data_IF_126225733987
#
_entry.id   IF_126225733987
#
_cell.length_a   1.000
_cell.length_b   1.000
_cell.length_c   1.000
_cell.angle_alpha   90.00
_cell.angle_beta   90.00
_cell.angle_gamma   90.00
#
_symmetry.space_group_name_H-M   'P 1'
#
loop_
_entity.id
_entity.type
_entity.pdbx_description
1 polymer ?
#
# COMPACT_ATOMS: atom_id res chain seq x y z
N UNK A 1 -2.37 8.55 -2.66
CA UNK A 1 -1.63 9.58 -2.82
C UNK A 1 -2.48 10.23 -1.49
N UNK A 2 -1.66 11.08 -0.47
CA UNK A 2 -2.62 11.86 0.63
C UNK A 2 -2.10 13.12 0.55
N UNK A 3 -3.26 13.78 -0.06
CA UNK A 3 -2.80 15.65 0.33
C UNK A 3 -3.92 16.31 1.60
N UNK A 4 -3.35 17.34 1.61
CA UNK A 4 -3.66 17.98 2.71
C UNK A 4 -5.02 19.25 1.93
N UNK A 5 -5.84 20.18 2.81
CA UNK A 5 -6.74 21.10 2.22
C UNK A 5 -6.65 21.84 1.28
N UNK A 6 -5.18 22.28 1.46
CA UNK A 6 -4.36 23.05 0.80
C UNK A 6 -3.53 22.72 -0.56
N UNK A 7 -3.58 21.55 -0.95
CA UNK A 7 -3.28 20.75 -1.57
C UNK A 7 -1.93 20.32 -1.41
N UNK A 8 -1.09 20.34 -0.11
CA UNK A 8 0.07 20.24 -0.14
C UNK A 8 0.33 18.21 0.12
N UNK A 9 1.05 18.02 -0.79
CA UNK A 9 1.42 16.42 -0.50
C UNK A 9 2.02 16.01 0.88
N UNK A 10 1.05 15.03 1.55
CA UNK A 10 1.36 14.24 2.78
C UNK A 10 2.19 13.19 2.43
N UNK A 11 1.82 12.19 1.70
CA UNK A 11 2.06 10.92 0.98
C UNK A 11 1.79 10.44 -0.39
N UNK A 12 2.64 10.76 -1.16
CA UNK A 12 2.40 9.83 -2.62
C UNK A 12 3.57 8.67 -2.79
N UNK A 13 2.81 7.59 -3.26
CA UNK A 13 3.28 5.97 -3.49
C UNK A 13 2.69 5.97 -4.66
N UNK A 14 3.74 6.16 -5.89
CA UNK A 14 3.48 6.09 -7.41
C UNK A 14 4.51 4.80 -7.95
N UNK A 15 3.15 3.46 -8.12
CA UNK A 15 3.91 2.56 -8.19
C UNK A 15 4.31 2.07 -9.73
N UNK A 16 5.48 1.44 -9.87
CA UNK A 16 5.43 1.03 -11.72
C UNK A 16 6.04 -0.42 -11.46
N UNK A 17 5.53 -1.02 -12.43
CA UNK A 17 5.70 -2.56 -12.40
C UNK A 17 7.59 -2.96 -12.60
N UNK A 18 7.81 -4.16 -11.91
CA UNK A 18 9.18 -4.52 -11.57
C UNK A 18 9.79 -4.68 -13.38
N UNK A 19 9.26 -4.85 -14.10
CA UNK A 19 9.92 -5.28 -15.56
C UNK A 19 9.57 -4.33 -16.42
N UNK A 20 8.72 -2.94 -15.69
CA UNK A 20 8.91 -1.86 -16.98
C UNK A 20 10.31 -0.75 -16.45
N UNK A 21 11.24 -0.44 -17.51
CA UNK A 21 12.41 -0.42 -17.23
C UNK A 21 11.74 1.00 -16.36
N UNK A 22 12.91 1.31 -15.21
CA UNK A 22 12.66 2.97 -14.91
C UNK A 22 12.76 3.84 -15.62
N UNK A 23 12.67 4.96 -15.87
CA UNK A 23 13.15 5.86 -16.68
C UNK A 23 14.25 6.17 -15.58
N UNK A 24 15.36 6.54 -16.86
CA UNK A 24 16.27 7.21 -16.13
C UNK A 24 16.34 8.65 -15.44
N UNK A 25 16.58 8.72 -14.30
CA UNK A 25 15.94 10.39 -13.42
C UNK A 25 16.99 11.45 -13.95
N UNK A 26 16.12 12.04 -14.87
CA UNK A 26 16.75 13.31 -15.35
C UNK A 26 17.15 14.42 -14.31
N UNK A 27 18.48 14.34 -14.13
CA UNK A 27 18.70 14.99 -12.85
C UNK A 27 20.36 14.95 -12.45
N UNK A 28 21.10 15.66 -13.58
CA UNK A 28 23.03 15.55 -13.77
C UNK A 28 23.32 17.17 -12.39
N UNK A 29 24.28 16.81 -11.61
CA UNK A 29 24.81 17.73 -11.22
C UNK A 29 26.48 17.38 -10.34
N UNK A 30 27.56 16.95 -11.12
CA UNK A 30 28.33 16.65 -9.90
C UNK A 30 29.37 15.80 -10.53
N UNK A 31 30.60 16.19 -10.96
CA UNK A 31 31.50 15.15 -12.02
C UNK A 31 32.29 14.97 -10.38
N UNK A 32 32.44 13.53 -10.08
CA UNK A 32 33.70 13.24 -9.79
C UNK A 32 33.62 11.33 -10.10
N UNK A 33 34.85 10.77 -10.51
CA UNK A 33 34.60 9.31 -10.93
C UNK A 33 35.13 8.70 -9.42
N UNK A 34 34.52 7.86 -8.95
CA UNK A 34 35.03 6.61 -8.41
C UNK A 34 34.17 5.47 -8.40
N UNK A 35 34.67 4.42 -9.28
CA UNK A 35 33.67 3.13 -8.83
C UNK A 35 33.65 2.30 -8.23
N UNK A 36 32.50 1.46 -7.53
CA UNK A 36 32.25 0.29 -6.93
C UNK A 36 30.80 0.03 -7.58
N UNK A 37 30.38 -0.20 -8.52
CA UNK A 37 29.38 -0.94 -8.90
C UNK A 37 29.18 -1.94 -8.76
N UNK A 38 27.97 -2.67 -7.37
CA UNK A 38 28.08 -3.50 -7.30
C UNK A 38 26.97 -4.06 -8.04
N UNK A 39 27.28 -4.71 -9.20
CA UNK A 39 26.32 -5.22 -10.26
C UNK A 39 25.28 -5.89 -9.72
N UNK A 40 23.87 -5.46 -9.18
CA UNK A 40 23.27 -6.74 -8.88
C UNK A 40 22.64 -7.41 -9.64
N UNK A 41 22.63 -8.56 -10.13
CA UNK A 41 22.17 -9.68 -11.42
C UNK A 41 20.93 -9.06 -11.90
N UNK A 42 21.07 -9.44 -13.28
CA UNK A 42 19.68 -8.14 -14.54
C UNK A 42 18.70 -9.71 -14.24
N UNK A 43 17.72 -9.51 -13.84
CA UNK A 43 16.49 -9.89 -13.38
C UNK A 43 16.27 -11.13 -14.92
N UNK A 44 15.74 -12.17 -15.21
CA UNK A 44 15.81 -13.00 -15.77
C UNK A 44 14.34 -12.36 -16.89
N UNK A 45 15.09 -12.08 -18.22
CA UNK A 45 14.16 -11.23 -19.31
C UNK A 45 12.72 -12.34 -19.34
N UNK A 46 11.69 -12.05 -19.53
CA UNK A 46 10.66 -12.89 -19.43
C UNK A 46 10.84 -13.33 -21.45
N UNK A 47 10.40 -14.67 -21.74
CA UNK A 47 10.44 -15.36 -22.81
C UNK A 47 9.65 -14.64 -23.90
N UNK A 48 9.96 -14.19 -24.96
CA UNK A 48 9.73 -13.18 -26.03
C UNK A 48 7.90 -13.33 -26.11
N UNK A 49 7.31 -12.80 -26.05
CA UNK A 49 5.79 -13.12 -26.12
C UNK A 49 4.83 -12.96 -24.81
N UNK A 50 5.09 -13.50 -23.50
CA UNK A 50 4.45 -13.11 -22.65
C UNK A 50 3.57 -11.77 -22.14
N UNK A 51 3.90 -10.66 -23.12
CA UNK A 51 3.45 -9.41 -22.03
C UNK A 51 2.31 -9.39 -22.64
N UNK A 52 1.90 -10.00 -23.82
CA UNK A 52 0.51 -9.72 -24.14
C UNK A 52 -0.63 -10.28 -23.30
N UNK A 53 -0.48 -10.83 -22.71
CA UNK A 53 -1.14 -11.81 -21.59
C UNK A 53 -1.39 -11.61 -20.16
N UNK A 54 -0.36 -10.84 -19.68
CA UNK A 54 -0.25 -9.88 -18.39
C UNK A 54 -1.75 -9.02 -18.28
N UNK A 55 -2.21 -9.07 -17.26
CA UNK A 55 -3.11 -8.00 -16.73
C UNK A 55 -2.17 -6.56 -17.34
N UNK A 56 -3.10 -5.24 -17.27
CA UNK A 56 -2.77 -4.21 -17.61
C UNK A 56 -2.40 -3.92 -16.59
N UNK A 57 -2.61 -3.77 -14.76
CA UNK A 57 -2.37 -3.72 -13.44
C UNK A 57 -0.18 -3.86 -14.00
N UNK A 58 -0.38 -4.77 -14.85
CA UNK A 58 1.18 -5.15 -14.40
C UNK A 58 2.11 -4.61 -16.08
N UNK A 59 1.30 -3.91 -16.58
CA UNK A 59 1.93 -3.39 -18.01
C UNK A 59 1.89 -1.65 -18.43
N UNK A 60 1.24 -1.40 -17.58
CA UNK A 60 1.20 0.24 -17.39
C UNK A 60 2.04 0.74 -16.88
N UNK A 61 3.09 1.75 -18.02
CA UNK A 61 4.14 2.22 -17.62
C UNK A 61 4.02 3.69 -16.37
N UNK A 62 4.56 3.68 -15.62
CA UNK A 62 4.10 4.79 -14.81
C UNK A 62 4.36 6.32 -15.38
N UNK A 63 2.85 6.63 -15.67
CA UNK A 63 2.76 8.20 -16.21
C UNK A 63 3.78 9.52 -15.88
N UNK A 64 3.90 9.42 -14.45
CA UNK A 64 4.44 10.20 -13.75
C UNK A 64 6.29 9.73 -13.16
N UNK A 65 6.80 10.04 -14.11
CA UNK A 65 8.44 9.34 -14.08
C UNK A 65 8.75 10.39 -13.04
N UNK A 66 8.75 12.01 -13.09
CA UNK A 66 9.33 12.92 -12.38
C UNK A 66 8.81 13.64 -11.26
N UNK A 67 9.56 14.11 -10.28
CA UNK A 67 8.75 14.66 -9.59
C UNK A 67 7.91 16.17 -9.78
N UNK A 68 8.63 16.67 -10.96
CA UNK A 68 8.31 17.84 -11.59
C UNK A 68 6.57 17.36 -12.23
N UNK A 69 6.57 16.22 -12.82
CA UNK A 69 5.37 16.26 -13.55
C UNK A 69 3.81 15.51 -12.32
N UNK A 70 5.13 14.54 -11.56
CA UNK A 70 3.76 14.32 -10.43
C UNK A 70 3.39 15.49 -9.20
N UNK A 71 4.05 16.61 -9.13
CA UNK A 71 3.60 17.87 -8.79
C UNK A 71 2.37 18.50 -9.61
N UNK A 72 2.41 18.47 -10.66
CA UNK A 72 1.60 18.87 -11.71
C UNK A 72 0.75 18.48 -11.83
N UNK A 73 0.63 16.87 -11.73
CA UNK A 73 -0.65 16.39 -11.62
C UNK A 73 -1.56 16.27 -9.99
N UNK A 74 -0.74 16.43 -9.20
CA UNK A 74 -1.29 16.19 -8.32
C UNK A 74 -2.30 17.54 -7.69
N UNK A 75 -1.33 19.02 -8.29
CA UNK A 75 -1.65 20.06 -8.38
C UNK A 75 -3.77 20.76 -9.40
N UNK A 76 -3.07 19.37 -10.40
CA UNK A 76 -4.38 19.49 -11.10
C UNK A 76 -5.71 19.04 -10.73
N UNK A 77 -4.98 17.58 -10.23
CA UNK A 77 -6.38 16.54 -9.78
C UNK A 77 -6.61 17.03 -8.33
N UNK A 78 -6.33 18.10 -7.13
CA UNK A 78 -6.86 19.07 -6.68
C UNK A 78 -7.28 19.94 -6.53
N UNK A 79 -6.99 21.06 -7.86
CA UNK A 79 -8.07 21.76 -8.39
C UNK A 79 -9.39 21.43 -8.83
N UNK A 80 -9.36 20.18 -9.45
CA UNK A 80 -10.13 19.31 -10.51
C UNK A 80 -11.46 18.88 -8.93
N UNK A 81 -10.87 18.13 -7.85
CA UNK A 81 -11.55 17.72 -6.92
C UNK A 81 -11.90 18.62 -5.72
N UNK A 82 -11.50 19.36 -5.77
CA UNK A 82 -12.33 20.71 -4.98
C UNK A 82 -13.35 21.61 -5.68
N UNK A 83 -13.34 21.84 -6.31
CA UNK A 83 -14.38 22.20 -7.29
C UNK A 83 -15.51 21.00 -7.27
N UNK A 84 -14.91 19.51 -7.64
CA UNK A 84 -16.21 18.69 -7.89
C UNK A 84 -17.03 18.07 -6.43
N UNK A 85 -15.84 18.04 -5.33
CA UNK A 85 -16.39 18.42 -3.77
C UNK A 85 -17.32 19.17 -3.07
N UNK A 86 -16.99 20.43 -4.09
CA UNK A 86 -17.72 21.47 -3.22
C UNK A 86 -19.84 20.99 -3.82
N UNK A 87 -19.21 20.88 -5.29
CA UNK A 87 -20.79 20.41 -5.22
C UNK A 87 -21.66 18.69 -5.18
N UNK A 88 -20.33 17.90 -4.89
CA UNK A 88 -20.82 16.45 -3.84
C UNK A 88 -21.21 17.24 -2.94
N UNK A 89 -21.24 18.17 -1.89
CA UNK A 89 -21.27 18.21 -0.51
C UNK A 89 -22.73 18.64 0.21
N UNK A 90 -23.22 18.95 -1.28
CA UNK A 90 -24.78 19.52 -1.36
C UNK A 90 -25.75 18.43 -1.39
N UNK A 91 -25.25 17.12 -1.69
CA UNK A 91 -26.14 16.39 -1.85
C UNK A 91 -25.80 15.15 -0.41
N UNK A 92 -27.04 14.68 -0.14
CA UNK A 92 -26.81 13.48 0.97
C UNK A 92 -25.80 12.49 1.39
N UNK A 93 -24.82 12.42 0.19
CA UNK A 93 -23.25 11.60 -0.05
C UNK A 93 -22.28 12.40 1.01
N UNK A 94 -22.35 12.90 1.95
CA UNK A 94 -21.51 13.67 2.67
C UNK A 94 -20.43 12.89 3.15
N UNK A 95 -19.40 12.16 3.25
CA UNK A 95 -19.06 11.30 3.06
C UNK A 95 -18.43 9.71 2.54
N UNK A 96 -18.87 10.00 1.42
CA UNK A 96 -18.94 8.97 0.55
C UNK A 96 -17.66 8.69 -0.32
N UNK A 97 -17.06 7.85 -0.65
CA UNK A 97 -15.86 8.38 -1.83
C UNK A 97 -16.58 8.65 -3.30
N UNK A 98 -15.65 9.70 -4.02
CA UNK A 98 -16.06 10.16 -5.06
C UNK A 98 -15.17 9.97 -5.88
N UNK A 99 -15.67 9.60 -7.93
CA UNK A 99 -15.20 9.34 -8.68
C UNK A 99 -14.64 10.34 -9.62
N UNK A 100 -13.51 10.38 -9.95
CA UNK A 100 -13.35 11.50 -10.69
C UNK A 100 -12.55 10.79 -11.89
N UNK A 101 -12.69 11.07 -13.52
CA UNK A 101 -12.26 10.57 -14.18
C UNK A 101 -10.85 11.55 -14.87
N UNK A 102 -9.99 11.79 -14.55
CA UNK A 102 -8.98 12.83 -15.00
C UNK A 102 -7.83 12.04 -16.18
N UNK A 103 -7.24 12.43 -17.49
CA UNK A 103 -6.00 12.31 -18.07
C UNK A 103 -6.08 10.91 -18.48
N UNK A 104 -7.07 10.37 -19.00
CA UNK A 104 -7.24 9.11 -18.78
C UNK A 104 -6.65 7.62 -18.03
N UNK A 105 -7.10 8.33 -16.63
CA UNK A 105 -7.10 7.81 -15.21
C UNK A 105 -8.21 8.45 -14.55
N UNK A 106 -8.65 7.38 -13.39
CA UNK A 106 -9.43 6.92 -12.24
C UNK A 106 -9.60 6.98 -11.58
N UNK A 107 -9.61 7.82 -11.22
CA UNK A 107 -8.85 8.75 -9.45
C UNK A 107 -10.32 8.28 -8.64
N UNK A 108 -10.43 7.92 -7.55
CA UNK A 108 -11.07 7.69 -6.34
C UNK A 108 -10.52 8.36 -5.25
N UNK A 109 -11.57 9.27 -4.57
CA UNK A 109 -11.12 9.81 -3.83
C UNK A 109 -12.08 10.33 -2.24
N UNK A 110 -11.55 10.47 -1.34
CA UNK A 110 -12.44 10.42 -0.19
C UNK A 110 -11.84 11.93 0.55
N UNK A 111 -12.77 12.54 1.14
CA UNK A 111 -12.19 13.67 1.75
C UNK A 111 -12.47 13.74 3.53
N UNK A 112 -11.19 13.63 4.44
CA UNK A 112 -11.94 13.47 5.81
C UNK A 112 -11.03 14.67 6.83
N UNK A 113 -11.99 15.49 7.04
CA UNK A 113 -11.44 16.92 7.82
C UNK A 113 -10.47 17.44 7.02
N UNK A 114 -9.07 17.68 7.19
CA UNK A 114 -7.99 18.87 6.99
C UNK A 114 -7.05 17.53 5.85
N UNK A 115 -7.98 16.27 5.50
CA UNK A 115 -7.12 15.71 4.42
C UNK A 115 -7.86 14.96 3.51
N UNK A 116 -7.46 14.73 2.46
CA UNK A 116 -7.90 14.09 1.03
C UNK A 116 -7.16 13.12 0.74
N UNK A 117 -7.60 11.85 0.42
CA UNK A 117 -7.05 10.55 0.27
C UNK A 117 -7.63 10.09 -1.31
N UNK A 118 -6.61 10.16 -2.13
CA UNK A 118 -6.75 9.93 -3.35
C UNK A 118 -5.99 7.86 -3.62
N UNK A 119 -6.72 7.01 -4.36
CA UNK A 119 -6.75 5.92 -5.35
C UNK A 119 -6.53 6.43 -6.94
N UNK A 120 -5.50 6.72 -7.56
CA UNK A 120 -5.39 6.22 -8.73
C UNK A 120 -5.08 5.32 -9.58
N UNK A 121 -5.95 4.78 -10.80
CA UNK A 121 -5.75 3.90 -11.20
C UNK A 121 -6.17 4.26 -12.86
N UNK A 122 -5.60 3.22 -14.02
CA UNK A 122 -5.84 3.30 -15.37
C UNK A 122 -7.18 3.47 -15.92
N UNK A 123 -7.97 4.40 -16.74
CA UNK A 123 -9.68 4.04 -16.99
C UNK A 123 -9.58 2.63 -17.38
N UNK A 124 -9.12 1.56 -17.58
CA UNK A 124 -9.95 0.81 -17.96
C UNK A 124 -9.78 -0.36 -16.69
N UNK A 125 -9.24 0.50 -15.17
CA UNK A 125 -9.55 -0.30 -14.30
C UNK A 125 -10.99 -1.00 -13.59
N UNK A 126 -11.27 -1.45 -13.36
CA UNK A 126 -12.67 -1.37 -11.95
C UNK A 126 -12.89 -0.30 -11.12
N UNK A 127 -13.48 0.41 -11.09
CA UNK A 127 -14.23 1.69 -10.06
C UNK A 127 -14.31 0.89 -9.00
N UNK A 128 -15.18 0.21 -8.62
CA UNK A 128 -15.48 -0.31 -7.50
C UNK A 128 -14.14 -1.59 -6.67
N UNK A 129 -13.36 -1.86 -7.52
CA UNK A 129 -12.31 -2.34 -6.74
C UNK A 129 -10.85 -1.23 -6.63
N UNK A 130 -10.89 -0.23 -7.07
CA UNK A 130 -10.42 1.10 -6.64
C UNK A 130 -10.81 1.45 -5.23
N UNK A 131 -12.43 1.92 -4.87
CA UNK A 131 -13.10 2.16 -4.09
C UNK A 131 -12.91 1.29 -2.68
N UNK A 132 -13.03 0.24 -2.88
CA UNK A 132 -12.80 -0.88 -1.99
C UNK A 132 -11.40 -0.83 -1.77
N UNK A 133 -10.14 -0.35 -2.20
CA UNK A 133 -8.81 -0.18 -1.79
C UNK A 133 -8.88 1.36 -0.88
N UNK A 134 -9.31 2.10 -1.36
CA UNK A 134 -9.94 3.45 -0.78
C UNK A 134 -10.35 3.33 0.33
N UNK A 135 -11.61 2.47 0.36
CA UNK A 135 -12.18 2.34 1.97
C UNK A 135 -11.36 1.76 2.92
N UNK A 136 -10.85 0.44 2.46
CA UNK A 136 -10.05 -0.55 3.19
C UNK A 136 -8.92 0.20 3.78
N UNK A 137 -8.06 1.10 3.07
CA UNK A 137 -6.44 1.57 3.66
C UNK A 137 -7.33 2.97 4.36
N UNK A 138 -8.21 3.67 3.81
CA UNK A 138 -8.75 4.75 4.85
C UNK A 138 -9.50 3.86 6.60
N UNK A 139 -10.39 2.51 6.33
CA UNK A 139 -10.60 2.37 7.38
C UNK A 139 -9.47 1.58 8.52
N UNK A 140 -8.68 1.10 7.57
CA UNK A 140 -7.35 0.88 8.10
C UNK A 140 -6.50 1.88 9.32
N UNK A 141 -6.28 2.86 8.63
CA UNK A 141 -5.82 4.15 9.10
C UNK A 141 -6.67 4.55 10.03
N UNK A 142 -8.00 4.89 9.61
CA UNK A 142 -8.45 5.53 10.56
C UNK A 142 -8.61 4.36 12.24
N UNK A 143 -8.72 3.07 12.45
CA UNK A 143 -8.18 2.12 13.48
C UNK A 143 -7.56 2.60 13.95
N UNK A 144 -5.78 2.72 13.29
CA UNK A 144 -4.58 2.72 13.50
C UNK A 144 -4.21 3.74 14.31
N UNK A 145 -5.59 5.40 13.88
CA UNK A 145 -5.02 6.12 14.36
C UNK A 145 -6.08 6.68 15.49
N UNK A 146 -6.62 5.68 15.57
CA UNK A 146 -7.81 5.83 17.40
C UNK A 146 -9.24 6.54 16.75
N UNK A 147 -9.78 6.59 15.63
CA UNK A 147 -10.27 7.40 14.64
C UNK A 147 -10.24 8.82 14.57
N UNK A 148 -9.49 9.34 14.62
CA UNK A 148 -8.68 10.47 14.73
C UNK A 148 -7.74 10.67 13.17
N UNK A 149 -9.04 11.13 12.10
CA UNK A 149 -8.20 11.14 10.58
C UNK A 149 -7.93 12.35 10.69
N UNK A 150 -7.09 12.82 10.94
CA UNK A 150 -6.32 14.63 10.65
C UNK A 150 -5.28 14.90 10.46
N UNK A 151 -4.64 15.71 9.56
CA UNK A 151 -3.53 15.88 9.26
C UNK A 151 -2.27 15.76 10.08
N UNK A 152 -2.63 16.09 11.59
CA UNK A 152 -1.69 16.22 12.49
C UNK A 152 -1.70 14.85 12.91
N UNK A 153 -2.73 14.08 13.46
CA UNK A 153 -2.42 12.54 13.60
C UNK A 153 -1.87 11.66 12.47
N UNK A 154 -2.04 12.01 11.57
CA UNK A 154 -1.57 10.78 9.96
C UNK A 154 0.42 11.56 10.10
N UNK A 155 0.53 13.05 10.44
CA UNK A 155 2.00 12.84 10.54
C UNK A 155 2.97 12.36 11.84
N UNK A 156 2.12 12.78 13.02
CA UNK A 156 2.45 11.99 13.63
C UNK A 156 2.61 10.62 14.16
N UNK A 157 2.04 9.94 13.09
CA UNK A 157 1.88 8.21 13.37
C UNK A 157 2.04 8.28 11.60
N UNK A 158 3.11 8.95 10.69
CA UNK A 158 3.05 8.33 9.36
C UNK A 158 3.77 7.04 9.41
N UNK A 159 4.54 6.47 10.13
CA UNK A 159 4.91 4.93 10.12
C UNK A 159 3.85 3.69 9.61
N UNK A 160 2.91 4.05 11.06
CA UNK A 160 1.76 3.17 10.75
C UNK A 160 0.88 3.61 9.62
N UNK A 161 1.23 4.10 8.94
CA UNK A 161 0.28 4.82 7.93
C UNK A 161 0.71 4.11 6.59
N UNK A 162 2.54 4.63 6.40
CA UNK A 162 3.02 3.85 5.39
C UNK A 162 3.06 2.15 5.50
N UNK A 163 3.05 1.44 6.65
CA UNK A 163 2.91 -0.05 6.89
C UNK A 163 1.22 -0.23 6.52
N UNK A 164 0.48 0.49 6.68
CA UNK A 164 -1.05 -0.19 6.42
C UNK A 164 -1.06 0.15 4.66
N UNK A 165 -0.37 0.85 3.95
CA UNK A 165 -0.46 1.44 2.69
C UNK A 165 0.15 0.05 1.94
N UNK A 166 1.55 -0.43 2.71
CA UNK A 166 2.03 -1.29 2.39
C UNK A 166 1.82 -2.86 2.10
N UNK A 167 0.72 -3.12 3.63
CA UNK A 167 -0.20 -4.42 3.58
C UNK A 167 -1.64 -4.11 3.06
N UNK A 168 -1.71 -3.20 1.94
CA UNK A 168 -2.94 -2.63 1.45
C UNK A 168 -2.26 -3.25 -0.22
N UNK A 169 -1.74 -2.57 -0.29
CA UNK A 169 -1.10 -2.33 -1.97
C UNK A 169 0.71 -2.45 -1.98
N UNK A 170 0.76 -3.46 -2.65
CA UNK A 170 2.38 -3.53 -3.00
C UNK A 170 2.90 -3.76 -4.63
N UNK A 171 3.57 -2.97 -4.96
CA UNK A 171 3.81 -2.57 -6.83
C UNK A 171 2.78 -2.59 -7.58
N UNK A 172 1.55 -2.40 -7.08
CA UNK A 172 0.52 -1.87 -7.96
C UNK A 172 -0.55 -2.86 -7.94
N UNK A 173 0.04 -3.84 -7.25
CA UNK A 173 -1.15 -5.28 -7.04
C UNK A 173 -2.02 -5.26 -5.95
N UNK A 174 -3.17 -5.41 -5.40
CA UNK A 174 -3.90 -4.97 -4.31
C UNK A 174 -4.04 -6.67 -3.81
N UNK A 175 -3.08 -6.32 -2.43
CA UNK A 175 -2.68 -7.53 -1.38
C UNK A 175 -4.11 -7.67 -0.32
N UNK A 176 -4.61 -6.78 0.50
CA UNK A 176 -5.94 -7.19 1.01
C UNK A 176 -6.59 -5.73 1.28
N UNK A 177 -7.81 -6.23 1.35
CA UNK A 177 -9.07 -5.23 1.32
C UNK A 177 -9.82 -5.32 2.42
N UNK A 178 -9.42 -6.24 3.64
CA UNK A 178 -9.72 -6.45 4.94
C UNK A 178 -8.96 -5.18 5.66
N UNK A 179 -10.05 -4.04 6.07
CA UNK A 179 -9.53 -2.85 6.97
C UNK A 179 -8.83 -3.37 8.31
N UNK A 180 -9.93 -4.67 8.88
CA UNK A 180 -9.47 -5.14 10.03
C UNK A 180 -8.15 -5.65 10.23
N UNK A 181 -8.07 -6.54 9.22
CA UNK A 181 -6.98 -7.43 9.20
C UNK A 181 -5.79 -6.35 8.87
N UNK A 182 -5.96 -5.51 7.83
CA UNK A 182 -4.49 -4.82 7.58
C UNK A 182 -4.40 -4.24 8.95
N UNK A 183 -5.13 -3.80 9.46
CA UNK A 183 -4.88 -2.76 11.06
C UNK A 183 -3.93 -4.02 11.61
N UNK A 184 -4.52 -5.03 12.00
CA UNK A 184 -3.86 -6.27 12.62
C UNK A 184 -2.75 -6.38 12.51
N UNK A 185 -2.18 -6.70 11.60
CA UNK A 185 -0.86 -6.83 10.90
C UNK A 185 0.08 -5.93 11.11
N UNK A 186 -0.09 -4.65 10.50
CA UNK A 186 0.50 -3.51 11.45
C UNK A 186 0.90 -3.28 12.54
N UNK A 187 -0.18 -3.68 13.58
CA UNK A 187 -0.57 -3.27 14.86
C UNK A 187 0.85 -4.72 15.48
N UNK A 188 0.75 -5.65 15.13
CA UNK A 188 1.05 -6.97 15.19
C UNK A 188 2.63 -7.03 14.55
N UNK A 189 3.78 -6.72 14.37
CA UNK A 189 4.92 -6.98 13.39
C UNK A 189 4.69 -8.97 13.20
N UNK A 190 5.02 -9.67 12.43
CA UNK A 190 4.94 -11.21 12.05
C UNK A 190 6.22 -11.37 13.22
N UNK A 191 6.07 -11.94 13.93
CA UNK A 191 7.21 -12.45 14.42
C UNK A 191 8.14 -13.13 13.97
N UNK A 192 9.51 -12.66 14.10
CA UNK A 192 10.73 -13.15 13.45
C UNK A 192 10.83 -14.59 13.89
N UNK A 193 10.65 -15.36 12.75
CA UNK A 193 10.94 -17.09 13.01
C UNK A 193 12.06 -17.38 13.83
N UNK A 194 13.19 -16.68 14.11
CA UNK A 194 13.88 -16.40 15.58
C UNK A 194 13.73 -16.59 16.59
N UNK A 195 12.72 -14.98 16.59
CA UNK A 195 11.97 -15.14 17.78
C UNK A 195 10.62 -15.48 18.27
N UNK A 196 10.47 -16.91 17.80
CA UNK A 196 9.72 -17.70 18.60
C UNK A 196 9.76 -17.65 20.22
N UNK A 197 8.78 -16.88 21.14
CA UNK A 197 8.97 -16.98 22.25
C UNK A 197 8.48 -18.78 22.43
N UNK A 198 10.18 -19.40 22.78
CA UNK A 198 9.42 -20.99 23.59
C UNK A 198 8.88 -20.71 24.50
N UNK A 199 7.58 -20.68 24.57
CA UNK A 199 7.00 -20.71 26.29
C UNK A 199 7.39 -22.41 26.37
N UNK A 200 8.17 -21.84 27.97
CA UNK A 200 8.12 -23.17 28.93
C UNK A 200 6.95 -23.92 29.08
N UNK A 201 5.75 -23.54 28.87
CA UNK A 201 4.99 -24.25 29.01
C UNK A 201 4.47 -25.34 27.53
N UNK A 202 5.04 -24.80 26.60
CA UNK A 202 4.99 -25.61 25.49
C UNK A 202 6.05 -26.99 25.78
N UNK A 203 6.81 -26.70 26.08
CA UNK A 203 8.18 -27.93 26.50
C UNK A 203 7.23 -28.40 27.51
N UNK A 204 7.23 -28.13 28.69
CA UNK A 204 6.28 -28.89 29.56
C UNK A 204 5.09 -29.63 29.55
N UNK A 205 4.23 -28.86 28.09
CA UNK A 205 3.28 -30.27 27.91
C UNK A 205 3.53 -31.17 26.75
N UNK A 206 4.67 -30.75 26.03
CA UNK A 206 5.31 -31.69 24.80
C UNK A 206 5.80 -32.77 25.79
N UNK A 207 6.65 -32.47 26.94
CA UNK A 207 7.35 -33.45 27.81
C UNK A 207 6.30 -34.40 28.34
N UNK A 208 5.25 -33.85 29.09
CA UNK A 208 4.26 -34.54 29.31
C UNK A 208 3.72 -35.30 28.87
N UNK A 209 3.41 -35.40 27.49
CA UNK A 209 2.91 -35.95 26.24
C UNK A 209 3.75 -36.84 25.71
N UNK A 210 5.26 -36.66 25.70
CA UNK A 210 6.25 -38.10 25.61
C UNK A 210 6.35 -38.58 26.83
N UNK A 211 6.25 -38.19 27.84
CA UNK A 211 6.17 -39.40 29.19
C UNK A 211 5.33 -40.37 29.52
N UNK A 212 3.59 -39.34 28.45
CA UNK A 212 2.67 -40.41 28.99
C UNK A 212 2.53 -41.61 27.75
N UNK A 213 3.11 -41.30 26.65
CA UNK A 213 3.46 -42.10 25.39
C UNK A 213 4.58 -43.14 25.58
N UNK A 214 5.38 -42.81 26.20
CA UNK A 214 6.78 -43.82 26.48
C UNK A 214 6.23 -44.77 27.90
N UNK A 215 4.88 -44.37 28.94
CA UNK A 215 4.53 -45.36 29.46
C UNK A 215 3.74 -46.27 29.24
N UNK A 216 2.54 -45.55 28.54
CA UNK A 216 1.84 -46.25 27.78
C UNK A 216 2.20 -47.34 26.85
N UNK A 217 3.44 -47.04 26.45
CA UNK A 217 4.14 -48.21 25.44
C UNK A 217 4.86 -49.10 26.25
N UNK A 218 5.13 -49.26 27.31
CA UNK A 218 6.21 -49.88 28.36
C UNK A 218 4.78 -50.50 29.09
N UNK A 219 3.65 -50.39 29.61
CA UNK A 219 2.72 -51.12 29.79
C UNK A 219 2.39 -52.10 28.28
N UNK A 220 1.90 -51.72 27.26
CA UNK A 220 1.55 -52.48 26.39
C UNK A 220 2.28 -53.57 26.04
N UNK A 221 3.39 -53.70 26.42
CA UNK A 221 4.86 -54.55 26.22
C UNK A 221 5.24 -55.83 27.65
N UNK A 222 4.09 -55.87 28.41
CA UNK A 222 4.02 -57.00 29.37
C UNK A 222 2.66 -57.77 29.27
#
# INVERSE_FOLDING_TARGET
>A
LILDTDGNRLIAKYYQPPHVPKPAAAGGFGSSANASAAQSPAPPALPFGAAASLPSQLTSPNPYPTIKEQRAFEKALFDKTRRAHTLAASSSASGAENILLYDSQLVVYKASLDVIFYVVGPASENELMLGGVLNAFYDATSLLLRQQVEKRALLENLDLVTLALDETVDDGIILETDSTAIASRVSRPRPDPTDLPINEQTLMSAYSTLRDRVTQRILQSY
#
